data_IF_084805357089
#
_entry.id   IF_084805357089
#
_cell.length_a   1.000
_cell.length_b   1.000
_cell.length_c   1.000
_cell.angle_alpha   90.00
_cell.angle_beta   90.00
_cell.angle_gamma   90.00
#
_symmetry.space_group_name_H-M   'P 1'
#
loop_
_entity.id
_entity.type
_entity.pdbx_description
1 polymer ?
#
# COMPACT_ATOMS: atom_id res chain seq x y z
N UNK A 1 52.19 -121.53 -13.51
CA UNK A 1 51.07 -121.89 -13.85
C UNK A 1 49.90 -120.50 -12.92
N UNK A 2 49.87 -119.54 -13.96
CA UNK A 2 48.65 -119.31 -14.72
C UNK A 2 47.34 -119.68 -14.07
N UNK A 3 46.40 -119.55 -14.28
CA UNK A 3 45.78 -118.09 -14.43
C UNK A 3 44.40 -117.77 -14.02
N UNK A 4 44.22 -116.68 -13.95
CA UNK A 4 42.88 -115.39 -13.83
C UNK A 4 43.07 -114.15 -13.72
N UNK A 5 43.27 -113.76 -14.63
CA UNK A 5 42.88 -112.24 -15.36
C UNK A 5 41.65 -112.40 -15.11
N UNK A 6 41.24 -111.02 -15.08
CA UNK A 6 40.25 -110.04 -15.84
C UNK A 6 39.47 -108.94 -15.08
N UNK A 7 39.67 -107.64 -15.00
CA UNK A 7 39.40 -106.59 -15.86
C UNK A 7 37.77 -106.62 -16.04
N UNK A 8 37.31 -105.03 -15.45
CA UNK A 8 38.02 -103.78 -16.45
C UNK A 8 36.50 -102.80 -16.00
N UNK A 9 36.15 -101.92 -15.74
CA UNK A 9 36.15 -100.91 -15.91
C UNK A 9 35.08 -99.88 -15.28
N UNK A 10 36.40 -98.53 -15.34
CA UNK A 10 35.67 -97.62 -15.55
C UNK A 10 34.41 -96.76 -15.69
N UNK A 11 34.65 -95.54 -14.69
CA UNK A 11 33.36 -94.22 -14.68
C UNK A 11 32.94 -94.37 -16.22
N UNK A 12 31.41 -94.40 -16.36
CA UNK A 12 30.65 -93.45 -17.19
C UNK A 12 29.87 -92.27 -16.62
N UNK A 13 30.41 -90.98 -15.89
CA UNK A 13 30.18 -89.83 -16.77
C UNK A 13 28.68 -90.11 -17.65
N UNK A 14 27.78 -88.95 -17.08
CA UNK A 14 26.91 -88.21 -18.19
C UNK A 14 25.59 -89.27 -17.92
N UNK A 15 24.39 -88.20 -17.16
CA UNK A 15 23.25 -88.02 -18.04
C UNK A 15 21.79 -88.18 -17.52
N UNK A 16 21.67 -87.19 -16.98
CA UNK A 16 20.60 -85.98 -17.48
C UNK A 16 19.30 -85.40 -16.19
N UNK A 17 19.60 -83.82 -17.00
CA UNK A 17 18.75 -82.52 -15.62
C UNK A 17 17.27 -83.21 -15.89
N UNK A 18 16.49 -82.60 -14.74
CA UNK A 18 15.86 -81.43 -14.89
C UNK A 18 15.44 -80.50 -14.25
N UNK A 19 15.13 -79.09 -14.64
CA UNK A 19 14.11 -78.09 -13.87
C UNK A 19 15.19 -77.36 -12.75
N UNK A 20 15.23 -76.10 -13.43
CA UNK A 20 14.44 -74.99 -13.36
C UNK A 20 14.67 -74.17 -11.83
N UNK A 21 15.39 -72.69 -12.14
CA UNK A 21 15.19 -71.42 -10.97
C UNK A 21 16.07 -71.61 -9.85
N UNK A 22 16.55 -71.10 -9.40
CA UNK A 22 17.07 -70.38 -9.04
C UNK A 22 17.15 -68.52 -9.06
N UNK A 23 15.78 -68.65 -9.28
CA UNK A 23 15.90 -66.79 -9.12
C UNK A 23 17.08 -66.16 -8.39
N UNK A 24 18.34 -65.07 -9.71
CA UNK A 24 18.60 -64.28 -8.72
C UNK A 24 17.43 -63.03 -8.71
N UNK A 25 16.79 -63.24 -6.80
CA UNK A 25 16.34 -62.16 -5.97
C UNK A 25 17.30 -61.25 -6.32
N UNK A 26 17.40 -60.20 -6.92
CA UNK A 26 18.16 -59.16 -6.77
C UNK A 26 17.82 -58.33 -5.40
N UNK A 27 18.66 -58.68 -4.24
CA UNK A 27 18.65 -57.72 -2.83
C UNK A 27 18.07 -56.76 -2.87
N UNK A 28 16.11 -56.70 -2.51
CA UNK A 28 15.52 -55.58 -2.27
C UNK A 28 16.11 -54.70 -1.26
N UNK A 29 16.90 -53.60 -1.75
CA UNK A 29 17.07 -52.39 -1.09
C UNK A 29 16.13 -52.39 0.03
N UNK A 30 17.02 -52.18 0.85
CA UNK A 30 15.79 -51.78 2.51
C UNK A 30 15.43 -50.24 1.93
N UNK A 31 13.71 -50.16 2.95
CA UNK A 31 13.16 -48.72 2.49
C UNK A 31 14.26 -48.07 2.89
N UNK A 32 14.19 -46.84 2.18
CA UNK A 32 14.79 -45.19 2.53
C UNK A 32 13.61 -44.63 3.43
N UNK A 33 14.28 -44.69 4.63
CA UNK A 33 13.70 -43.76 5.71
C UNK A 33 13.59 -42.31 5.27
N UNK A 34 12.27 -42.08 4.64
CA UNK A 34 12.67 -40.72 4.01
C UNK A 34 12.35 -39.41 5.41
N UNK A 35 13.67 -39.20 5.77
CA UNK A 35 13.40 -38.41 7.06
C UNK A 35 12.51 -37.73 7.38
N UNK A 36 11.49 -37.13 8.21
CA UNK A 36 10.41 -36.49 8.08
C UNK A 36 10.46 -34.99 7.75
N UNK A 37 10.61 -34.73 6.64
CA UNK A 37 10.61 -33.68 5.55
C UNK A 37 9.66 -32.46 6.40
N UNK A 38 9.21 -32.56 7.46
CA UNK A 38 8.61 -30.98 7.78
C UNK A 38 8.69 -30.61 8.43
N UNK A 39 10.24 -30.28 8.82
CA UNK A 39 11.17 -28.78 9.57
C UNK A 39 11.42 -28.18 8.48
N UNK A 40 11.56 -28.79 6.88
CA UNK A 40 11.56 -27.83 6.04
C UNK A 40 10.37 -27.22 5.49
N UNK A 41 9.04 -27.93 6.17
CA UNK A 41 7.84 -27.24 5.59
C UNK A 41 7.75 -25.73 7.23
N UNK A 42 8.08 -26.35 7.90
CA UNK A 42 8.01 -25.36 9.03
C UNK A 42 9.17 -24.09 9.24
N UNK A 43 10.09 -24.39 8.28
CA UNK A 43 10.88 -22.90 8.18
C UNK A 43 10.03 -22.48 7.21
N UNK A 44 9.82 -22.98 6.11
CA UNK A 44 9.02 -22.26 5.27
C UNK A 44 7.48 -21.67 5.78
N UNK A 45 6.87 -21.52 6.73
CA UNK A 45 6.14 -21.81 7.10
C UNK A 45 6.42 -20.42 7.84
N UNK A 46 7.44 -20.80 8.46
CA UNK A 46 8.14 -19.56 9.42
C UNK A 46 8.28 -18.40 8.90
N UNK A 47 9.54 -18.73 7.65
CA UNK A 47 9.46 -17.37 6.39
C UNK A 47 8.60 -16.52 5.98
N UNK A 48 7.20 -16.91 5.60
CA UNK A 48 5.86 -16.71 5.51
C UNK A 48 5.38 -15.58 6.06
N UNK A 49 5.44 -16.39 7.83
CA UNK A 49 4.99 -15.73 8.45
C UNK A 49 5.38 -14.49 9.02
N UNK A 50 7.05 -14.59 8.92
CA UNK A 50 7.72 -13.89 8.97
C UNK A 50 7.67 -12.43 8.05
N UNK A 51 7.29 -12.61 6.71
CA UNK A 51 6.96 -11.60 5.75
C UNK A 51 5.66 -11.31 6.07
N UNK A 52 4.71 -11.85 6.45
CA UNK A 52 3.28 -11.51 6.47
C UNK A 52 3.76 -10.84 7.79
N UNK A 53 4.26 -10.97 8.94
CA UNK A 53 4.44 -9.85 9.69
C UNK A 53 4.93 -8.71 9.92
N UNK A 54 6.08 -8.56 8.73
CA UNK A 54 6.87 -7.56 8.14
C UNK A 54 5.62 -6.60 7.70
N UNK A 55 5.32 -6.84 6.53
CA UNK A 55 4.44 -6.50 5.83
C UNK A 55 3.20 -5.68 6.24
N UNK A 56 2.82 -6.25 7.59
CA UNK A 56 1.68 -5.82 8.79
C UNK A 56 2.11 -4.89 9.13
N UNK A 57 3.20 -4.80 9.83
CA UNK A 57 4.25 -3.99 10.62
C UNK A 57 3.96 -2.27 9.91
N UNK A 58 4.79 -2.80 8.36
CA UNK A 58 4.82 -1.89 7.64
C UNK A 58 3.67 -1.02 7.19
N UNK A 59 2.49 -1.85 6.80
CA UNK A 59 1.09 -0.99 6.95
C UNK A 59 0.30 -0.48 8.00
N UNK A 60 0.93 -0.92 9.04
CA UNK A 60 0.47 0.04 10.05
C UNK A 60 1.12 1.38 10.63
N UNK A 61 2.40 1.07 10.59
CA UNK A 61 3.50 2.29 10.60
C UNK A 61 2.98 3.46 9.36
N UNK A 62 2.78 2.87 8.19
CA UNK A 62 2.72 3.67 7.07
C UNK A 62 1.28 4.28 7.59
N UNK A 63 0.33 3.99 7.92
CA UNK A 63 -0.98 4.16 8.36
C UNK A 63 -1.00 5.48 9.36
N UNK A 64 -0.21 4.97 10.53
CA UNK A 64 -0.39 5.73 12.08
C UNK A 64 0.69 7.13 11.43
N UNK A 65 1.84 6.87 10.53
CA UNK A 65 2.49 8.19 10.31
C UNK A 65 1.58 9.19 8.90
N UNK A 66 0.57 8.48 8.60
CA UNK A 66 -0.74 9.52 7.65
C UNK A 66 -1.36 10.02 8.30
N UNK A 67 -2.07 9.69 9.45
CA UNK A 67 -3.21 9.67 10.35
C UNK A 67 -2.13 11.03 11.17
N UNK A 68 -0.79 10.93 11.41
CA UNK A 68 -0.32 12.06 12.62
C UNK A 68 -0.22 13.51 11.60
N UNK A 69 -0.10 13.31 10.30
CA UNK A 69 0.47 14.38 9.20
C UNK A 69 -1.09 15.27 9.30
N UNK A 70 -2.30 14.16 9.24
CA UNK A 70 -3.48 14.61 9.13
C UNK A 70 -3.63 15.70 9.78
N UNK A 71 -3.62 15.25 10.92
CA UNK A 71 -3.64 15.90 12.53
C UNK A 71 -3.19 17.34 12.35
N UNK A 72 -1.42 17.11 11.95
CA UNK A 72 -1.13 18.19 11.72
C UNK A 72 -0.99 19.49 10.97
N UNK A 73 -1.80 18.44 9.86
CA UNK A 73 -1.90 19.31 8.90
C UNK A 73 -3.38 20.27 9.06
N UNK A 74 -4.44 19.96 9.79
CA UNK A 74 -5.62 20.59 10.27
C UNK A 74 -4.79 21.87 11.09
N UNK A 75 -4.15 21.39 12.37
CA UNK A 75 -3.90 22.63 13.22
C UNK A 75 -2.84 23.09 12.88
N UNK A 76 -2.24 23.26 11.71
CA UNK A 76 -1.63 23.93 11.07
C UNK A 76 -1.81 24.93 9.91
N UNK A 77 -2.97 24.45 9.68
CA UNK A 77 -4.16 25.43 8.31
C UNK A 77 -4.66 26.25 9.48
N UNK A 78 -5.63 25.77 10.54
CA UNK A 78 -6.19 26.50 11.37
C UNK A 78 -5.38 27.80 12.14
N UNK A 79 -3.98 27.47 12.43
CA UNK A 79 -3.27 28.65 13.01
C UNK A 79 -2.81 29.94 12.01
N UNK A 80 -2.74 29.14 10.39
CA UNK A 80 -2.71 30.19 9.33
C UNK A 80 -3.85 30.95 9.37
N UNK A 81 -5.09 30.67 9.30
CA UNK A 81 -6.28 31.47 9.46
C UNK A 81 -6.16 32.13 10.44
N UNK A 82 -5.88 32.33 11.53
CA UNK A 82 -5.39 32.95 12.58
C UNK A 82 -4.95 34.57 12.08
N UNK A 83 -3.80 34.99 10.94
CA UNK A 83 -3.04 35.55 10.53
C UNK A 83 -4.26 36.83 9.62
N UNK A 84 -5.36 36.06 9.26
CA UNK A 84 -6.08 36.88 8.32
C UNK A 84 -7.14 37.88 8.78
N UNK A 85 -6.90 38.23 10.01
CA UNK A 85 -7.70 39.04 11.24
C UNK A 85 -6.79 40.81 11.07
N UNK A 86 -5.83 40.46 10.96
CA UNK A 86 -4.56 41.68 10.89
C UNK A 86 -4.99 42.27 9.41
N UNK A 87 -4.98 41.04 8.27
CA UNK A 87 -5.53 41.15 6.75
C UNK A 87 -6.80 41.80 6.29
N UNK A 88 -7.81 41.46 7.45
CA UNK A 88 -9.16 41.94 6.86
C UNK A 88 -9.26 44.07 7.49
N UNK A 89 -8.41 43.97 8.41
CA UNK A 89 -9.02 45.15 9.55
C UNK A 89 -7.83 46.11 8.58
N UNK A 90 -6.82 46.16 8.07
CA UNK A 90 -5.95 46.67 7.03
C UNK A 90 -6.50 46.79 5.62
N UNK A 91 -7.31 45.78 5.33
CA UNK A 91 -8.28 45.99 4.05
C UNK A 91 -7.20 45.36 3.55
N UNK A 92 -5.67 44.44 3.47
CA UNK A 92 -5.07 44.10 2.66
C UNK A 92 -5.30 42.68 1.92
N UNK A 93 -6.13 43.10 0.40
CA UNK A 93 -6.65 42.70 -0.01
C UNK A 93 -5.85 40.82 -0.71
N UNK A 94 -4.96 41.60 -1.18
CA UNK A 94 -3.98 40.74 -1.96
C UNK A 94 -3.42 39.90 -1.28
N UNK A 95 -2.60 40.12 -0.03
CA UNK A 95 -1.77 39.31 1.46
C UNK A 95 -3.30 38.24 1.90
N UNK A 96 -4.47 39.01 2.07
CA UNK A 96 -5.27 38.31 2.26
C UNK A 96 -5.82 37.20 1.53
N UNK A 97 -6.15 37.05 0.18
CA UNK A 97 -6.14 36.16 -1.37
C UNK A 97 -4.81 35.05 -0.98
N UNK A 98 -4.29 35.86 -1.13
CA UNK A 98 -2.76 34.98 -0.83
C UNK A 98 -2.75 33.77 0.27
N UNK A 99 -2.79 34.31 1.46
CA UNK A 99 -2.96 33.92 2.57
C UNK A 99 -4.05 32.48 2.49
N UNK A 100 -5.27 32.70 2.10
CA UNK A 100 -6.22 31.90 1.83
C UNK A 100 -6.18 30.66 1.34
N UNK A 101 -5.78 31.10 -0.01
CA UNK A 101 -5.43 30.19 -1.09
C UNK A 101 -4.23 29.03 -0.67
N UNK A 102 -3.35 29.82 -0.53
CA UNK A 102 -2.21 29.23 -0.10
C UNK A 102 -2.53 28.29 1.31
N UNK A 103 -3.55 28.56 2.41
CA UNK A 103 -3.80 27.58 3.85
C UNK A 103 -4.45 26.37 2.98
N UNK A 104 -5.40 26.94 2.20
CA UNK A 104 -6.29 25.96 1.27
C UNK A 104 -5.52 24.55 0.88
N UNK A 105 -4.42 25.42 -0.26
CA UNK A 105 -3.83 24.35 -0.97
C UNK A 105 -2.83 23.39 0.03
N UNK A 106 -2.30 23.78 0.77
CA UNK A 106 -1.11 23.27 1.77
C UNK A 106 -2.52 22.13 2.95
N UNK A 107 -2.84 22.42 3.03
CA UNK A 107 -4.31 21.90 3.72
C UNK A 107 -4.32 20.82 2.79
N UNK A 108 -4.43 21.00 1.89
CA UNK A 108 -5.27 19.77 1.27
C UNK A 108 -3.79 19.08 0.66
N UNK A 109 -3.04 19.47 0.28
CA UNK A 109 -1.82 18.59 -0.31
C UNK A 109 -1.21 17.54 1.35
N UNK A 110 -1.07 18.74 2.55
CA UNK A 110 -1.05 17.75 3.30
C UNK A 110 -2.15 16.33 4.39
N UNK A 111 -3.65 16.84 3.73
CA UNK A 111 -4.11 16.00 4.08
C UNK A 111 -4.80 14.63 3.49
N UNK A 112 -4.23 15.20 1.94
CA UNK A 112 -5.05 14.09 1.31
C UNK A 112 -4.05 13.89 0.22
N UNK A 113 -2.82 14.21 0.40
CA UNK A 113 -1.34 13.73 -0.37
C UNK A 113 -1.64 13.89 -2.12
N UNK A 114 -2.95 15.22 -2.59
CA UNK A 114 -2.70 15.69 -3.49
C UNK A 114 -2.10 16.88 -3.70
N UNK A 115 -1.41 16.98 -5.00
CA UNK A 115 -0.23 17.90 -5.11
C UNK A 115 -0.64 19.60 -5.57
N UNK A 116 -1.87 20.22 -4.42
CA UNK A 116 -2.57 20.78 -5.02
C UNK A 116 -2.34 22.51 -5.36
N UNK A 117 -0.74 22.45 -4.87
CA UNK A 117 0.12 23.74 -4.61
C UNK A 117 1.30 23.45 -6.05
N UNK A 118 1.23 22.30 -6.58
CA UNK A 118 2.12 22.02 -7.89
C UNK A 118 1.74 22.20 -9.08
N UNK A 119 0.55 22.80 -8.75
CA UNK A 119 -0.83 22.57 -10.05
C UNK A 119 -1.08 24.12 -10.08
N UNK A 120 -1.64 24.29 -11.44
CA UNK A 120 -2.67 25.51 -11.67
C UNK A 120 -4.15 25.45 -10.95
N UNK A 121 -5.15 26.28 -10.86
CA UNK A 121 -6.37 26.35 -10.43
C UNK A 121 -6.90 25.47 -11.43
N UNK A 122 -6.72 25.44 -12.58
CA UNK A 122 -7.41 24.38 -14.22
C UNK A 122 -6.77 23.09 -13.87
N UNK A 123 -5.79 22.35 -13.62
CA UNK A 123 -5.08 21.19 -13.53
C UNK A 123 -5.88 21.02 -11.85
N UNK A 124 -5.46 21.54 -11.46
CA UNK A 124 -6.33 21.06 -9.81
C UNK A 124 -7.91 21.08 -10.23
N UNK A 125 -8.32 21.67 -10.68
CA UNK A 125 -9.90 21.36 -10.97
C UNK A 125 -10.56 19.88 -11.72
N UNK A 126 -9.11 20.12 -12.61
CA UNK A 126 -9.42 18.63 -13.11
C UNK A 126 -8.94 17.47 -13.09
N UNK A 127 -8.45 17.40 -12.16
CA UNK A 127 -7.89 16.04 -11.53
C UNK A 127 -9.54 15.96 -10.20
N UNK A 128 -9.30 16.81 -9.95
CA UNK A 128 -10.61 16.98 -8.98
C UNK A 128 -12.17 16.19 -9.99
N UNK A 129 -12.51 16.09 -10.92
CA UNK A 129 -13.36 15.87 -11.75
C UNK A 129 -13.08 14.68 -12.86
N UNK A 130 -11.98 14.14 -13.51
CA UNK A 130 -11.76 13.06 -14.00
C UNK A 130 -11.24 11.98 -13.32
N UNK A 131 -10.04 12.46 -12.27
CA UNK A 131 -9.57 11.25 -11.47
C UNK A 131 -10.06 10.91 -10.18
N UNK A 132 -11.70 10.73 -10.17
CA UNK A 132 -12.71 10.25 -9.22
C UNK A 132 -11.82 8.76 -8.81
N UNK A 133 -11.71 8.40 -9.14
CA UNK A 133 -11.12 6.85 -8.93
C UNK A 133 -9.83 7.47 -7.27
N UNK A 134 -9.19 8.46 -7.37
CA UNK A 134 -8.15 8.79 -6.85
C UNK A 134 -8.37 9.69 -6.20
N UNK A 135 -8.72 10.35 -5.94
CA UNK A 135 -9.69 11.66 -5.29
C UNK A 135 -10.49 11.33 -4.17
N UNK A 136 -9.75 11.38 -2.41
CA UNK A 136 -10.49 11.05 -1.09
C UNK A 136 -12.15 11.57 -1.35
N UNK A 137 -12.66 10.79 -1.42
CA UNK A 137 -14.15 11.29 -0.76
C UNK A 137 -15.08 12.39 -0.45
N UNK A 138 -13.94 12.73 0.74
CA UNK A 138 -14.33 14.68 1.30
C UNK A 138 -13.52 15.48 0.30
N UNK A 139 -12.68 15.08 -0.40
CA UNK A 139 -12.65 16.19 -1.67
C UNK A 139 -13.55 16.21 -3.30
N UNK A 140 -14.02 14.86 -3.09
CA UNK A 140 -14.50 14.85 -4.03
C UNK A 140 -16.23 15.83 -4.14
N UNK A 141 -16.95 15.25 -2.84
CA UNK A 141 -18.22 15.79 -2.08
C UNK A 141 -18.13 17.56 -2.44
N UNK A 142 -16.92 17.88 -1.70
CA UNK A 142 -16.68 19.57 -1.92
C UNK A 142 -16.63 20.15 -3.52
N UNK A 143 -16.32 18.99 -4.32
CA UNK A 143 -15.54 19.38 -5.68
C UNK A 143 -16.25 20.71 -6.47
N UNK A 144 -17.19 20.62 -6.55
CA UNK A 144 -17.89 21.66 -7.59
C UNK A 144 -17.80 23.15 -6.58
N UNK A 145 -17.77 23.18 -4.80
CA UNK A 145 -17.69 24.30 -4.08
C UNK A 145 -16.27 24.51 -4.09
N UNK A 146 -15.38 24.03 -3.88
CA UNK A 146 -13.72 23.97 -4.13
C UNK A 146 -13.38 24.72 -5.56
N UNK A 147 -14.10 24.29 -6.80
CA UNK A 147 -13.89 24.64 -7.93
C UNK A 147 -14.70 26.40 -8.80
N UNK A 148 -15.88 26.43 -7.65
CA UNK A 148 -16.48 28.03 -7.66
C UNK A 148 -15.16 28.75 -6.83
N UNK A 149 -14.68 28.55 -5.24
CA UNK A 149 -14.23 28.82 -4.61
C UNK A 149 -12.61 29.38 -5.19
N UNK A 150 -12.17 28.58 -5.51
CA UNK A 150 -10.42 28.85 -6.22
C UNK A 150 -10.88 29.93 -7.94
N UNK A 151 -11.59 29.07 -8.32
CA UNK A 151 -12.08 30.52 -9.53
C UNK A 151 -12.25 32.38 -9.07
N UNK A 152 -13.09 32.42 -7.78
CA UNK A 152 -13.41 33.13 -6.79
C UNK A 152 -11.55 34.21 -6.94
N UNK A 153 -11.05 33.04 -6.18
CA UNK A 153 -10.16 33.09 -5.83
C UNK A 153 -8.97 33.89 -6.74
N UNK A 154 -9.05 33.06 -7.48
CA UNK A 154 -8.01 34.09 -8.63
C UNK A 154 -8.29 35.12 -9.76
N UNK A 155 -9.98 35.17 -9.23
CA UNK A 155 -10.27 36.74 -10.49
C UNK A 155 -9.81 37.53 -9.31
N UNK A 156 -10.08 37.53 -7.81
CA UNK A 156 -9.65 38.69 -7.46
C UNK A 156 -8.12 38.60 -6.89
N UNK A 157 -7.59 37.68 -7.11
CA UNK A 157 -5.67 37.99 -7.23
C UNK A 157 -5.23 38.41 -8.69
N UNK A 158 -5.94 38.72 -9.73
CA UNK A 158 -5.11 38.40 -11.07
C UNK A 158 -6.36 39.73 -11.85
N UNK A 159 -7.54 40.00 -11.20
CA UNK A 159 -8.49 40.83 -11.66
C UNK A 159 -8.44 42.20 -10.87
N UNK A 160 -7.75 42.21 -10.03
CA UNK A 160 -8.02 43.08 -8.71
C UNK A 160 -9.46 43.29 -8.63
N UNK A 161 -10.37 42.81 -8.25
CA UNK A 161 -11.93 42.42 -7.86
C UNK A 161 -11.77 43.11 -6.49
N UNK A 162 -12.83 43.88 -6.05
CA UNK A 162 -12.49 44.08 -4.58
C UNK A 162 -13.35 43.04 -3.76
N UNK A 163 -13.17 42.95 -2.57
CA UNK A 163 -13.60 42.75 -1.88
C UNK A 163 -14.03 43.54 -0.36
N UNK A 164 -15.80 43.07 0.14
CA UNK A 164 -15.14 43.82 1.63
C UNK A 164 -14.86 42.72 2.82
N UNK A 165 -15.19 43.45 4.24
CA UNK A 165 -14.64 43.15 5.03
C UNK A 165 -15.30 42.11 5.77
N UNK A 166 -16.55 42.15 4.76
CA UNK A 166 -17.73 40.94 5.42
C UNK A 166 -17.32 39.71 4.32
N UNK A 167 -17.03 40.32 3.25
CA UNK A 167 -16.70 38.89 2.84
C UNK A 167 -15.10 38.23 2.97
N UNK A 168 -14.34 38.81 3.16
CA UNK A 168 -13.12 38.13 3.38
C UNK A 168 -13.32 37.31 5.05
N UNK A 169 -14.15 38.17 5.68
CA UNK A 169 -15.05 37.66 7.13
C UNK A 169 -15.50 35.62 6.69
N UNK A 170 -16.59 35.63 5.62
CA UNK A 170 -16.94 34.67 4.93
C UNK A 170 -16.11 33.89 5.09
N UNK A 171 -15.18 34.62 3.97
CA UNK A 171 -14.30 33.37 3.34
C UNK A 171 -13.18 32.27 4.35
N UNK A 172 -12.59 33.30 5.54
CA UNK A 172 -12.17 32.95 6.41
C UNK A 172 -13.30 31.43 7.25
N UNK A 173 -14.66 32.23 7.57
CA UNK A 173 -15.42 31.17 8.31
C UNK A 173 -15.54 29.62 7.42
N UNK A 174 -15.79 29.83 6.18
CA UNK A 174 -16.42 28.76 4.83
C UNK A 174 -15.04 28.30 5.19
N UNK A 175 -13.70 28.66 4.47
CA UNK A 175 -12.90 27.70 5.07
C UNK A 175 -11.99 26.34 6.37
N UNK A 176 -12.04 27.59 7.37
CA UNK A 176 -12.24 27.00 8.44
C UNK A 176 -13.43 25.54 8.67
N UNK A 177 -14.66 26.30 8.31
CA UNK A 177 -15.58 24.94 8.16
C UNK A 177 -15.44 23.58 7.19
N UNK A 178 -14.80 23.81 6.33
CA UNK A 178 -14.29 22.76 5.44
C UNK A 178 -13.23 22.32 5.96
N UNK A 179 -12.16 23.21 6.84
CA UNK A 179 -11.02 22.17 7.58
C UNK A 179 -11.55 21.52 8.34
N UNK A 180 -12.52 21.68 9.33
CA UNK A 180 -13.32 21.36 10.13
C UNK A 180 -14.01 19.75 10.47
N UNK A 181 -14.65 20.16 8.88
CA UNK A 181 -15.64 19.30 8.00
C UNK A 181 -15.01 17.99 7.41
N UNK A 182 -13.62 18.43 7.27
CA UNK A 182 -13.07 16.94 6.62
C UNK A 182 -11.63 16.77 7.49
N UNK A 183 -11.49 17.14 8.52
CA UNK A 183 -10.75 16.45 10.15
C UNK A 183 -11.11 15.35 10.41
N UNK A 184 -12.76 14.80 10.35
CA UNK A 184 -12.96 13.55 10.67
C UNK A 184 -13.66 12.37 10.01
N UNK A 185 -12.73 11.99 9.20
CA UNK A 185 -13.04 10.64 8.94
C UNK A 185 -11.74 9.80 9.77
N UNK A 186 -11.58 9.37 11.13
CA UNK A 186 -10.86 8.69 11.31
C UNK A 186 -12.40 7.60 11.88
N UNK A 187 -13.71 6.48 11.11
CA UNK A 187 -13.99 5.56 11.35
C UNK A 187 -13.52 4.61 11.59
N UNK A 188 -13.72 5.02 13.50
CA UNK A 188 -13.50 3.88 14.24
C UNK A 188 -14.26 2.46 14.11
N UNK A 189 -13.74 1.78 13.21
CA UNK A 189 -14.07 0.36 13.16
C UNK A 189 -13.96 -0.39 14.30
#
# INVERSE_FOLDING_TARGET
QKSAQGQTANQPDNLKEPALMENQLYDIREPILIPDSNRILWWIAAILAGILLIGLIFYFWKKRARQQKAVLAHETALRELERAGPLIEEQNINAFITLIDQTLRRYIEQRFHIFARRQTTREFIHELAEDQENVPEPLMENSENLKTWLQHCDLVKFAKAGLSQETMTDMVLNLRTFIESTKMEAKEK
#
